data_IF_574571541802
#
_entry.id   IF_574571541802
#
_cell.length_a   1.000
_cell.length_b   1.000
_cell.length_c   1.000
_cell.angle_alpha   90.00
_cell.angle_beta   90.00
_cell.angle_gamma   90.00
#
_symmetry.space_group_name_H-M   'P 1'
#
loop_
_entity.id
_entity.type
_entity.pdbx_description
1 polymer ?
#
# COMPACT_ATOMS: atom_id res chain seq x y z
N UNK A 1 24.04 18.83 -24.92
CA UNK A 1 23.48 18.99 -24.46
C UNK A 1 24.51 17.52 -23.56
N UNK A 2 24.72 17.51 -22.43
CA UNK A 2 25.88 16.13 -21.79
C UNK A 2 24.29 15.14 -21.31
N UNK A 3 24.22 14.43 -21.68
CA UNK A 3 23.60 13.25 -21.69
C UNK A 3 24.36 12.64 -20.35
N UNK A 4 22.97 12.56 -19.08
CA UNK A 4 23.62 12.14 -17.88
C UNK A 4 23.71 10.76 -18.00
N UNK A 5 25.42 10.02 -18.52
CA UNK A 5 25.57 8.58 -18.06
C UNK A 5 25.00 8.00 -17.17
N UNK A 6 23.46 6.99 -17.51
CA UNK A 6 22.93 6.48 -16.40
C UNK A 6 23.78 5.25 -16.09
N UNK A 7 24.78 4.20 -16.74
CA UNK A 7 25.52 3.88 -16.36
C UNK A 7 27.02 4.17 -16.86
N UNK A 8 28.44 4.26 -15.99
CA UNK A 8 29.65 4.34 -16.45
C UNK A 8 30.21 2.93 -17.31
N UNK A 9 31.12 3.06 -17.58
CA UNK A 9 31.81 1.90 -18.91
C UNK A 9 32.53 1.08 -17.43
N UNK A 10 32.62 1.57 -16.55
CA UNK A 10 32.91 0.78 -15.48
C UNK A 10 32.42 -0.06 -14.72
N UNK A 11 30.84 0.14 -15.03
CA UNK A 11 29.20 -0.66 -14.66
C UNK A 11 29.07 0.07 -13.64
N UNK A 12 29.19 0.91 -13.05
CA UNK A 12 28.76 1.82 -12.00
C UNK A 12 27.45 3.01 -12.32
N UNK A 13 25.95 2.86 -11.65
CA UNK A 13 25.29 3.21 -11.68
C UNK A 13 25.55 5.25 -11.48
N UNK A 14 24.47 5.75 -11.65
CA UNK A 14 24.43 7.09 -10.98
C UNK A 14 24.78 7.75 -9.13
N UNK A 15 24.22 6.49 -8.49
CA UNK A 15 24.38 6.25 -7.13
C UNK A 15 25.68 5.97 -6.64
N UNK A 16 26.53 5.36 -7.52
CA UNK A 16 27.79 4.46 -7.29
C UNK A 16 27.84 3.67 -6.80
N UNK A 17 26.30 2.48 -7.15
CA UNK A 17 26.33 1.43 -6.54
C UNK A 17 26.20 0.27 -8.02
N UNK A 18 26.95 -1.22 -8.26
CA UNK A 18 26.77 -1.79 -9.20
C UNK A 18 25.24 -2.15 -9.36
N UNK A 19 25.06 -2.71 -10.96
CA UNK A 19 23.53 -3.44 -11.10
C UNK A 19 23.59 -4.51 -10.35
N UNK A 20 24.25 -5.09 -9.70
CA UNK A 20 23.88 -6.21 -8.25
C UNK A 20 23.10 -5.81 -7.48
N UNK A 21 23.17 -4.70 -6.54
CA UNK A 21 23.70 -3.83 -5.39
C UNK A 21 22.30 -3.19 -5.31
N UNK A 22 21.12 -3.82 -4.30
CA UNK A 22 19.91 -2.87 -4.10
C UNK A 22 20.50 -1.77 -3.14
N UNK A 23 19.36 -0.78 -2.98
CA UNK A 23 19.68 0.59 -1.78
C UNK A 23 19.83 -0.32 -0.48
N UNK A 24 20.15 0.59 0.25
CA UNK A 24 19.64 0.10 1.93
C UNK A 24 18.17 0.11 2.10
N UNK A 25 18.18 -0.86 3.06
CA UNK A 25 16.53 -1.49 3.04
C UNK A 25 16.65 -1.12 4.67
N UNK A 26 15.91 -0.48 5.61
CA UNK A 26 15.93 -0.27 6.59
C UNK A 26 14.18 -0.51 6.76
N UNK A 27 13.78 -1.36 8.03
CA UNK A 27 12.63 -2.03 8.43
C UNK A 27 12.38 -1.85 10.12
N UNK A 28 10.91 -1.21 10.05
CA UNK A 28 10.72 -0.77 11.69
C UNK A 28 9.66 -1.35 11.80
N UNK A 29 9.16 -2.19 12.77
CA UNK A 29 7.32 -2.75 12.91
C UNK A 29 7.08 -2.05 14.39
N UNK A 30 5.91 -1.87 14.32
CA UNK A 30 5.28 -1.29 15.50
C UNK A 30 5.51 0.19 15.99
N UNK A 31 5.31 0.69 14.22
CA UNK A 31 5.82 2.73 14.70
C UNK A 31 4.32 3.20 15.36
N UNK A 32 3.13 2.71 15.03
CA UNK A 32 1.84 2.66 15.97
C UNK A 32 1.40 1.90 16.85
N UNK A 33 0.80 2.50 17.95
CA UNK A 33 0.65 1.78 19.26
C UNK A 33 -0.84 1.70 19.08
N UNK A 34 -1.78 2.75 18.05
CA UNK A 34 -2.99 2.96 17.90
C UNK A 34 -3.58 1.80 17.05
N UNK A 35 -2.97 1.37 16.50
CA UNK A 35 -3.18 0.36 14.74
C UNK A 35 -3.13 -1.18 15.68
N UNK A 36 -3.57 -2.40 15.10
CA UNK A 36 -3.24 -3.62 15.66
C UNK A 36 -2.09 -4.01 14.57
N UNK A 37 -2.27 -3.10 13.59
CA UNK A 37 -0.43 -3.54 12.90
C UNK A 37 0.18 -2.40 12.24
N UNK A 38 1.56 -2.23 12.18
CA UNK A 38 1.93 -0.90 11.22
C UNK A 38 3.22 -1.45 11.24
N UNK A 39 3.95 -1.23 10.10
CA UNK A 39 5.14 -0.79 9.49
C UNK A 39 5.80 0.14 8.68
N UNK A 40 7.03 0.42 9.11
CA UNK A 40 7.59 1.78 8.50
C UNK A 40 8.77 1.07 7.54
N UNK A 41 9.32 1.68 6.07
CA UNK A 41 9.90 0.41 5.36
C UNK A 41 10.42 1.87 4.95
N UNK A 42 11.84 2.13 4.89
CA UNK A 42 12.87 2.98 4.16
C UNK A 42 13.79 1.65 2.99
N UNK A 43 13.82 2.57 1.54
CA UNK A 43 14.39 2.09 0.59
C UNK A 43 15.33 2.53 0.14
N UNK A 44 16.22 3.42 0.83
CA UNK A 44 17.29 4.64 0.10
C UNK A 44 16.36 5.81 0.35
N UNK A 45 16.34 6.85 -0.99
CA UNK A 45 15.13 7.60 -0.14
C UNK A 45 13.45 7.50 -0.49
N UNK A 46 13.38 5.94 -1.06
CA UNK A 46 11.72 5.83 -0.62
C UNK A 46 11.31 5.31 0.62
N UNK A 47 10.54 6.39 1.66
CA UNK A 47 9.87 5.83 2.92
C UNK A 47 8.33 5.71 2.51
N UNK A 48 7.86 4.23 2.62
CA UNK A 48 6.64 3.62 3.02
C UNK A 48 5.91 3.13 4.37
N UNK A 49 5.30 3.59 4.60
CA UNK A 49 4.24 3.55 6.06
C UNK A 49 3.17 2.73 5.81
N UNK A 50 2.92 1.81 6.06
CA UNK A 50 1.60 0.63 6.38
C UNK A 50 0.69 0.55 7.36
N UNK A 51 -0.40 0.68 7.83
CA UNK A 51 -0.75 0.33 8.82
C UNK A 51 -2.02 -0.83 8.45
N UNK A 52 -2.30 -1.49 9.64
CA UNK A 52 -3.24 -2.97 9.89
C UNK A 52 -3.99 -3.01 10.62
N UNK A 53 -5.26 -2.46 10.55
CA UNK A 53 -6.74 -2.96 11.72
C UNK A 53 -7.50 -3.95 10.95
N UNK A 54 -7.57 -4.28 12.49
CA UNK A 54 -8.36 -5.90 12.46
C UNK A 54 -7.49 -7.14 12.24
N UNK A 55 -8.40 -8.02 12.27
CA UNK A 55 -9.77 -8.18 11.98
C UNK A 55 -11.05 -7.64 13.24
N UNK A 56 -11.51 -6.68 12.18
CA UNK A 56 -12.97 -6.33 13.20
C UNK A 56 -14.43 -6.69 12.45
N UNK A 57 -15.04 -6.87 13.04
CA UNK A 57 -16.39 -6.66 12.80
C UNK A 57 -16.75 -5.77 11.84
N UNK A 58 -17.31 -6.24 11.08
CA UNK A 58 -18.11 -5.27 9.51
C UNK A 58 -19.41 -4.57 10.48
N UNK A 59 -19.37 -3.30 10.59
CA UNK A 59 -20.44 -2.57 11.33
C UNK A 59 -21.24 -2.36 10.28
N UNK A 60 -22.38 -3.02 10.98
CA UNK A 60 -23.90 -3.09 9.95
C UNK A 60 -24.63 -1.77 10.21
N UNK A 61 -24.63 -0.46 10.00
CA UNK A 61 -24.78 0.41 10.19
C UNK A 61 -25.21 0.70 8.65
N UNK A 62 -26.57 0.36 8.54
CA UNK A 62 -28.29 0.83 7.88
C UNK A 62 -27.87 0.32 6.23
N UNK A 63 -29.66 -1.13 6.98
CA UNK A 63 -29.96 -1.30 5.83
C UNK A 63 -30.92 -0.14 5.25
N UNK A 64 -30.26 0.59 4.59
CA UNK A 64 -31.21 1.79 4.20
C UNK A 64 -30.72 2.87 2.59
N UNK A 65 -30.44 1.95 1.72
CA UNK A 65 -30.36 2.98 0.42
C UNK A 65 -28.94 3.86 0.21
N UNK A 66 -28.31 3.56 -1.21
CA UNK A 66 -27.27 3.92 -2.18
C UNK A 66 -26.44 4.08 -1.57
N UNK A 67 -25.18 3.27 -2.24
CA UNK A 67 -23.66 3.48 -2.42
C UNK A 67 -22.78 2.84 -0.83
N UNK A 68 -23.59 2.04 -0.19
CA UNK A 68 -22.63 0.85 0.43
C UNK A 68 -22.43 -1.09 0.28
N UNK A 69 -21.63 -0.94 -0.22
CA UNK A 69 -21.45 -2.37 -0.63
C UNK A 69 -22.22 -3.14 -0.92
N UNK A 70 -22.12 -3.95 -2.12
CA UNK A 70 -22.68 -4.32 -2.89
C UNK A 70 -22.50 -6.13 -2.41
N UNK A 71 -21.48 -6.38 -1.49
CA UNK A 71 -21.25 -8.05 -1.15
C UNK A 71 -22.08 -8.54 0.02
N UNK A 72 -23.38 -7.63 1.13
CA UNK A 72 -24.16 -7.71 2.07
C UNK A 72 -25.39 -8.33 0.97
N UNK A 73 -26.03 -7.99 -0.06
CA UNK A 73 -27.40 -8.31 -0.67
C UNK A 73 -26.83 -9.78 -1.04
N UNK A 74 -26.11 -10.61 -1.15
CA UNK A 74 -26.17 -12.01 -1.71
C UNK A 74 -25.32 -12.77 -0.98
N UNK A 75 -26.16 -13.74 0.20
CA UNK A 75 -25.20 -13.92 0.67
C UNK A 75 -24.35 -15.01 0.04
N UNK A 76 -22.86 -14.99 -0.39
CA UNK A 76 -22.08 -15.75 -0.84
C UNK A 76 -20.68 -14.83 -0.14
N UNK A 77 -20.38 -13.99 0.71
CA UNK A 77 -19.12 -13.72 1.40
C UNK A 77 -19.37 -13.94 2.80
N UNK A 78 -20.18 -14.73 3.34
CA UNK A 78 -20.34 -14.91 4.64
C UNK A 78 -18.77 -15.69 5.22
N UNK A 79 -18.23 -16.86 4.19
CA UNK A 79 -17.17 -17.88 4.94
C UNK A 79 -16.03 -17.39 5.23
N UNK A 80 -15.39 -15.88 4.42
CA UNK A 80 -14.23 -15.37 4.21
C UNK A 80 -14.36 -13.92 4.11
N UNK A 81 -12.79 -13.33 5.17
CA UNK A 81 -13.19 -12.44 5.42
C UNK A 81 -12.65 -11.34 4.37
N UNK A 82 -13.55 -10.02 4.37
CA UNK A 82 -12.82 -8.95 3.39
C UNK A 82 -12.02 -8.14 3.85
N UNK A 83 -11.38 -7.79 2.67
CA UNK A 83 -10.17 -7.09 2.58
C UNK A 83 -9.88 -6.09 1.79
N UNK A 84 -10.06 -4.93 2.40
CA UNK A 84 -9.85 -3.79 2.00
C UNK A 84 -8.30 -2.81 2.15
N UNK A 85 -8.34 -2.61 0.67
CA UNK A 85 -6.61 -1.82 0.83
C UNK A 85 -6.50 -0.83 0.35
N UNK A 86 -6.27 0.70 0.93
CA UNK A 86 -6.03 1.56 0.57
C UNK A 86 -4.77 2.15 0.00
N UNK A 87 -4.19 2.50 -0.94
CA UNK A 87 -3.33 3.02 -1.44
C UNK A 87 -3.23 4.55 -1.77
N UNK A 88 -2.29 5.04 -0.62
CA UNK A 88 -2.30 6.80 -0.63
C UNK A 88 -0.71 7.31 -1.05
N UNK A 89 -0.68 8.66 -2.04
CA UNK A 89 0.74 8.51 -2.25
C UNK A 89 1.10 10.37 -2.10
N UNK A 90 1.21 10.44 -1.31
CA UNK A 90 1.61 11.86 -0.20
C UNK A 90 1.87 12.94 -1.46
N UNK A 91 1.50 14.07 -1.47
CA UNK A 91 1.30 15.43 -2.70
C UNK A 91 2.83 15.61 -2.93
N UNK A 92 3.95 15.77 -1.25
CA UNK A 92 4.97 16.08 -1.55
C UNK A 92 6.03 14.78 -1.83
N UNK A 93 5.63 13.37 -2.11
CA UNK A 93 6.50 12.34 -2.42
C UNK A 93 7.18 12.68 -3.52
N UNK A 94 7.00 12.97 -4.53
CA UNK A 94 7.35 13.30 -6.43
C UNK A 94 8.13 14.62 -5.88
N UNK A 95 9.00 14.65 -6.18
CA UNK A 95 9.75 16.08 -6.91
C UNK A 95 9.01 17.35 -7.51
N UNK A 96 7.46 16.72 -8.32
CA UNK A 96 6.79 17.58 -8.92
C UNK A 96 5.73 17.56 -7.94
N UNK A 97 5.00 18.48 -7.12
CA UNK A 97 3.83 18.31 -6.24
C UNK A 97 2.89 17.70 -7.10
N UNK A 98 2.06 16.31 -6.74
CA UNK A 98 0.67 16.33 -7.73
C UNK A 98 -0.29 17.18 -6.76
N UNK A 99 -0.87 17.63 -7.74
CA UNK A 99 -2.49 18.48 -6.70
C UNK A 99 -3.29 17.67 -6.02
N UNK A 100 -3.46 16.52 -6.33
CA UNK A 100 -4.50 15.46 -5.32
C UNK A 100 -3.75 14.16 -5.51
N UNK A 101 -4.02 13.63 -4.42
CA UNK A 101 -3.50 12.55 -3.81
C UNK A 101 -4.72 11.08 -3.66
N UNK A 102 -5.59 11.56 -3.67
CA UNK A 102 -6.52 10.64 -3.50
C UNK A 102 -7.78 10.95 -5.13
N UNK A 103 -8.36 9.55 -5.42
CA UNK A 103 -9.01 9.47 -6.34
C UNK A 103 -8.07 9.20 -7.65
N UNK A 104 -6.94 9.00 -7.60
CA UNK A 104 -6.15 9.26 -8.81
C UNK A 104 -5.82 7.67 -9.49
N UNK A 105 -6.49 7.42 -10.80
CA UNK A 105 -6.83 5.99 -11.33
C UNK A 105 -5.26 4.85 -11.16
N UNK A 106 -4.02 5.70 -11.31
CA UNK A 106 -2.67 5.13 -10.25
C UNK A 106 -3.27 4.12 -9.27
N UNK A 107 -3.87 5.04 -8.14
CA UNK A 107 -3.62 4.90 -7.06
C UNK A 107 -4.70 4.00 -6.29
N UNK A 108 -6.07 3.71 -6.97
CA UNK A 108 -7.31 2.91 -7.56
C UNK A 108 -6.16 1.43 -7.66
N UNK A 109 -5.87 1.30 -9.40
CA UNK A 109 -4.87 0.45 -9.73
C UNK A 109 -4.44 -0.42 -8.34
N UNK A 110 -3.19 0.77 -8.21
CA UNK A 110 -2.48 -0.42 -6.93
C UNK A 110 -3.00 -0.99 -6.03
N UNK A 111 -4.38 0.07 -5.29
CA UNK A 111 -5.18 -0.85 -4.41
C UNK A 111 -5.29 -2.11 -4.50
N UNK A 112 -6.22 -1.87 -6.52
CA UNK A 112 -6.72 -3.36 -6.56
C UNK A 112 -5.63 -4.31 -6.52
N UNK A 113 -4.38 -4.47 -7.22
CA UNK A 113 -3.23 -5.04 -6.95
C UNK A 113 -2.84 -5.43 -5.83
N UNK A 114 -2.92 -4.64 -4.55
CA UNK A 114 -2.80 -5.14 -3.01
C UNK A 114 -3.95 -5.70 -2.59
N UNK A 115 -4.88 -5.68 -3.08
CA UNK A 115 -6.17 -6.26 -2.64
C UNK A 115 -5.75 -7.84 -3.06
N UNK A 116 -5.66 -7.85 -4.40
CA UNK A 116 -5.71 -9.09 -4.82
C UNK A 116 -4.71 -10.39 -4.27
N UNK A 117 -3.23 -9.75 -3.81
CA UNK A 117 -2.09 -9.88 -3.68
C UNK A 117 -2.44 -10.62 -2.06
N UNK A 118 -3.37 -9.82 -1.50
CA UNK A 118 -3.48 -10.07 0.09
C UNK A 118 -4.63 -10.88 0.07
N UNK A 119 -5.39 -11.08 -0.90
CA UNK A 119 -6.76 -12.06 -0.78
C UNK A 119 -5.93 -13.48 -1.34
N UNK A 120 -4.90 -13.73 -2.04
CA UNK A 120 -3.92 -15.05 -1.73
C UNK A 120 -3.26 -15.17 -0.76
N UNK A 121 -2.33 -14.14 0.00
CA UNK A 121 -1.88 -14.89 0.85
C UNK A 121 -2.16 -14.82 1.95
N UNK A 122 -2.96 -13.96 2.26
CA UNK A 122 -3.97 -13.64 4.01
C UNK A 122 -5.12 -14.92 3.77
N UNK A 123 -5.01 -15.88 4.83
CA UNK A 123 -6.05 -17.17 5.21
C UNK A 123 -7.16 -16.76 5.61
N UNK A 124 -7.96 -15.62 4.86
CA UNK A 124 -9.15 -15.44 4.60
C UNK A 124 -10.12 -16.36 5.36
N UNK A 125 -10.38 -17.56 4.99
CA UNK A 125 -11.04 -18.72 5.36
C UNK A 125 -11.41 -18.62 7.40
N UNK A 126 -10.48 -18.44 7.83
CA UNK A 126 -10.21 -18.46 9.37
C UNK A 126 -10.95 -17.34 10.06
N UNK A 127 -11.36 -15.87 9.20
CA UNK A 127 -11.79 -15.35 9.91
C UNK A 127 -13.11 -14.82 8.98
N UNK A 128 -14.21 -15.73 9.14
CA UNK A 128 -15.84 -15.21 8.40
C UNK A 128 -16.12 -14.19 9.02
N UNK A 129 -16.95 -12.95 8.03
CA UNK A 129 -17.76 -11.75 8.79
C UNK A 129 -17.00 -10.89 9.57
N UNK A 130 -15.52 -10.79 9.02
CA UNK A 130 -14.38 -10.11 9.56
C UNK A 130 -14.08 -8.83 8.24
N UNK A 131 -13.70 -7.81 9.00
CA UNK A 131 -12.91 -6.77 7.85
C UNK A 131 -11.41 -6.50 8.18
N UNK A 132 -10.57 -6.87 7.40
CA UNK A 132 -9.02 -6.40 7.57
C UNK A 132 -9.04 -5.28 6.84
N UNK A 133 -8.59 -3.88 7.17
CA UNK A 133 -8.24 -2.78 6.66
C UNK A 133 -7.06 -2.46 6.21
N UNK A 134 -6.52 -2.25 4.98
CA UNK A 134 -4.85 -2.06 5.15
C UNK A 134 -4.72 -0.70 4.24
N UNK A 135 -4.42 0.26 5.42
CA UNK A 135 -3.92 1.46 4.38
C UNK A 135 -2.24 1.48 4.51
N UNK A 136 -2.02 1.53 3.18
CA UNK A 136 -0.30 1.68 2.51
C UNK A 136 -0.37 3.28 2.13
N UNK A 137 0.09 4.13 2.76
CA UNK A 137 1.05 5.41 2.64
C UNK A 137 2.68 5.96 1.97
N UNK A 138 3.09 6.44 0.93
CA UNK A 138 4.07 6.41 0.47
C UNK A 138 3.87 8.07 0.82
N UNK A 139 5.18 8.25 1.28
CA UNK A 139 5.71 10.15 2.29
C UNK A 139 6.45 10.28 1.29
N UNK A 140 7.87 9.46 0.91
CA UNK A 140 8.53 9.97 0.20
C UNK A 140 8.94 9.11 -0.91
N UNK A 141 9.39 9.29 -2.54
CA UNK A 141 9.01 8.78 -3.68
C UNK A 141 10.02 9.30 -4.61
N UNK A 142 11.46 8.88 -4.21
CA UNK A 142 12.69 9.07 -5.30
C UNK A 142 13.28 7.89 -5.72
N UNK A 143 12.97 7.96 -6.95
CA UNK A 143 13.44 6.70 -8.19
C UNK A 143 14.93 6.63 -8.23
N UNK A 144 15.58 7.52 -7.76
CA UNK A 144 17.06 7.92 -8.08
C UNK A 144 17.91 7.68 -6.69
#
# INVERSE_FOLDING_TARGET
MAGLELLSDQGYRLDGRKATELRKVQARMGVFAQADGSAYLEQGNTKALAVVYGPHEVSDMDGGGLLGCEVHAAGLVTDRAVINCQYSMATFSTAERKRRPHGDRKSTEMSLHLKQTFEAAVMTQLYPRSQIDIYVKVNMERGI
#
